data_IF_079690485566
#
_entry.id   IF_079690485566
#
_cell.length_a   1.000
_cell.length_b   1.000
_cell.length_c   1.000
_cell.angle_alpha   90.00
_cell.angle_beta   90.00
_cell.angle_gamma   90.00
#
_symmetry.space_group_name_H-M   'P 1'
#
loop_
_entity.id
_entity.type
_entity.pdbx_description
1 polymer ?
#
# COMPACT_ATOMS: atom_id res chain seq x y z
N UNK A 1 -17.98 -6.05 15.58
CA UNK A 1 -17.27 -6.61 14.84
C UNK A 1 -17.51 -5.88 13.52
N UNK A 2 -18.16 -5.54 13.10
CA UNK A 2 -18.37 -4.89 11.43
C UNK A 2 -17.90 -3.43 11.49
N UNK A 3 -17.54 -2.47 12.17
CA UNK A 3 -17.59 -1.24 12.45
C UNK A 3 -15.85 -1.49 12.03
N UNK A 4 -15.00 -2.27 12.60
CA UNK A 4 -13.53 -2.12 12.12
C UNK A 4 -13.30 -2.21 10.41
N UNK A 5 -14.01 -2.70 9.63
CA UNK A 5 -13.80 -2.68 8.38
C UNK A 5 -14.74 -1.78 7.62
N UNK A 6 -15.06 -1.41 8.55
CA UNK A 6 -16.62 -0.16 7.23
C UNK A 6 -16.25 1.67 7.68
N UNK A 7 -15.01 1.70 8.69
CA UNK A 7 -14.72 2.98 9.00
C UNK A 7 -13.22 3.06 7.87
N UNK A 8 -12.54 2.70 7.63
CA UNK A 8 -11.31 2.83 6.24
C UNK A 8 -11.76 3.14 5.29
N UNK A 9 -13.34 2.49 4.93
CA UNK A 9 -14.23 2.33 2.96
C UNK A 9 -14.58 3.92 3.33
N UNK A 10 -15.41 4.28 4.55
CA UNK A 10 -16.29 5.83 5.11
C UNK A 10 -15.42 6.35 4.75
N UNK A 11 -13.83 6.60 5.19
CA UNK A 11 -13.32 7.86 4.67
C UNK A 11 -12.86 6.99 3.61
N UNK A 12 -12.74 6.14 2.50
CA UNK A 12 -12.42 6.10 1.27
C UNK A 12 -13.27 7.02 0.58
N UNK A 13 -14.31 6.14 0.88
CA UNK A 13 -15.60 7.10 0.13
C UNK A 13 -15.76 8.42 0.52
N UNK A 14 -15.43 9.12 1.31
CA UNK A 14 -15.58 10.67 1.93
C UNK A 14 -14.13 11.34 0.53
N UNK A 15 -13.19 10.77 0.69
CA UNK A 15 -11.77 11.19 0.01
C UNK A 15 -12.01 11.02 -1.30
N UNK A 16 -12.64 10.33 -2.17
CA UNK A 16 -13.63 10.14 -3.15
C UNK A 16 -14.36 10.86 -3.80
N UNK A 17 -15.46 11.12 -2.82
CA UNK A 17 -16.06 12.76 -2.95
C UNK A 17 -15.30 13.85 -2.86
N UNK A 18 -15.15 14.18 -2.11
CA UNK A 18 -14.18 15.43 -1.87
C UNK A 18 -13.02 15.35 -3.46
N UNK A 19 -12.56 14.44 -3.78
CA UNK A 19 -11.51 14.51 -4.78
C UNK A 19 -12.63 14.59 -6.51
N UNK A 20 -13.98 14.16 -6.58
CA UNK A 20 -14.33 14.53 -7.31
C UNK A 20 -15.47 16.03 -7.95
N UNK A 21 -15.40 16.70 -6.27
CA UNK A 21 -15.86 18.09 -6.07
C UNK A 21 -14.63 19.11 -6.30
N UNK A 22 -14.93 19.45 -7.74
CA UNK A 22 -14.05 20.78 -8.11
C UNK A 22 -13.44 22.14 -6.99
N UNK A 23 -14.95 22.37 -5.80
CA UNK A 23 -14.45 23.29 -5.37
C UNK A 23 -13.50 23.48 -4.01
N UNK A 24 -13.03 21.95 -4.07
CA UNK A 24 -12.18 21.25 -2.54
C UNK A 24 -10.55 21.07 -3.34
N UNK A 25 -9.73 21.76 -2.80
CA UNK A 25 -8.37 21.66 -3.47
C UNK A 25 -8.07 20.35 -2.04
N UNK A 26 -7.92 19.24 -3.24
CA UNK A 26 -7.03 17.97 -2.53
C UNK A 26 -5.81 18.24 -2.24
N UNK A 27 -5.00 19.11 -2.92
CA UNK A 27 -3.33 19.15 -2.94
C UNK A 27 -2.78 20.47 -2.17
N UNK A 28 -4.11 20.71 -1.40
CA UNK A 28 -3.68 21.42 -0.02
C UNK A 28 -2.78 20.75 1.26
N UNK A 29 -1.89 21.15 1.38
CA UNK A 29 -1.51 20.44 2.59
C UNK A 29 -2.21 20.66 3.89
N UNK A 30 -2.87 21.36 4.12
CA UNK A 30 -3.77 21.83 5.32
C UNK A 30 -5.19 20.69 5.17
N UNK A 31 -5.52 20.62 3.78
CA UNK A 31 -6.50 19.40 3.66
C UNK A 31 -6.19 17.89 3.75
N UNK A 32 -4.65 17.63 3.53
CA UNK A 32 -3.92 16.38 4.01
C UNK A 32 -3.94 16.05 5.27
N UNK A 33 -3.54 17.09 5.83
CA UNK A 33 -3.14 16.84 7.25
C UNK A 33 -4.24 17.11 8.30
N UNK A 34 -5.46 17.58 8.00
CA UNK A 34 -6.82 17.30 8.62
C UNK A 34 -7.41 16.39 8.13
N UNK A 35 -7.48 15.67 6.84
CA UNK A 35 -7.85 13.99 6.85
C UNK A 35 -7.10 13.59 7.24
N UNK A 36 -6.04 13.07 7.00
CA UNK A 36 -5.17 12.40 8.33
C UNK A 36 -5.39 12.10 9.36
N UNK A 37 -5.32 13.30 10.13
CA UNK A 37 -5.66 13.73 11.41
C UNK A 37 -7.32 12.84 11.77
N UNK A 38 -7.97 12.84 11.16
CA UNK A 38 -9.35 12.62 11.36
C UNK A 38 -9.34 10.98 11.71
N UNK A 39 -8.82 10.16 10.71
CA UNK A 39 -8.64 8.58 11.09
C UNK A 39 -7.17 8.10 11.76
N UNK A 40 -6.35 8.71 12.10
CA UNK A 40 -4.81 8.66 12.23
C UNK A 40 -5.30 8.02 13.99
N UNK A 41 -6.01 8.21 14.41
CA UNK A 41 -6.53 7.97 15.64
C UNK A 41 -6.89 6.28 15.81
N UNK A 42 -7.60 6.14 15.06
CA UNK A 42 -8.51 5.00 14.91
C UNK A 42 -7.27 3.27 13.72
N UNK A 43 -6.12 4.50 13.39
CA UNK A 43 -5.11 3.06 12.65
C UNK A 43 -4.38 2.93 13.65
N UNK A 44 -4.00 4.01 14.96
CA UNK A 44 -3.57 3.61 15.81
C UNK A 44 -3.78 2.50 17.24
N UNK A 45 -5.30 2.93 16.93
CA UNK A 45 -6.04 1.90 17.82
C UNK A 45 -5.80 0.61 17.43
N UNK A 46 -6.56 0.34 16.18
CA UNK A 46 -6.08 -0.78 15.42
C UNK A 46 -4.83 -1.40 15.53
N UNK A 47 -3.30 -0.95 15.75
CA UNK A 47 -2.27 -1.14 15.91
C UNK A 47 -2.02 -1.84 17.16
N UNK A 48 -2.53 -1.08 17.85
CA UNK A 48 -2.12 -1.01 19.42
C UNK A 48 -2.89 -2.00 20.04
N UNK A 49 -4.16 -1.98 19.82
CA UNK A 49 -5.15 -2.55 21.15
C UNK A 49 -5.98 -4.55 19.82
N UNK A 50 -4.56 -5.09 20.29
CA UNK A 50 -5.05 -6.60 19.80
C UNK A 50 -6.16 -7.18 20.55
N UNK A 51 -7.10 -6.64 20.25
CA UNK A 51 -8.59 -7.00 20.48
C UNK A 51 -8.53 -8.65 20.47
N UNK A 52 -8.17 -9.73 21.66
CA UNK A 52 -7.69 -11.23 21.40
C UNK A 52 -8.42 -11.91 20.77
N UNK A 53 -9.85 -11.65 20.58
CA UNK A 53 -10.55 -11.70 19.92
C UNK A 53 -11.52 -11.94 18.77
N UNK A 54 -10.57 -10.56 18.04
CA UNK A 54 -10.61 -10.23 16.70
C UNK A 54 -9.83 -11.33 15.70
N UNK A 55 -10.04 -11.06 14.36
CA UNK A 55 -9.36 -12.35 13.36
C UNK A 55 -8.18 -11.50 13.22
N UNK A 56 -7.07 -11.83 12.81
CA UNK A 56 -5.98 -10.84 12.78
C UNK A 56 -6.15 -10.95 11.65
N UNK A 57 -6.66 -11.13 10.06
CA UNK A 57 -6.60 -10.81 9.23
C UNK A 57 -7.91 -10.12 8.32
N UNK A 58 -8.67 -9.80 9.71
CA UNK A 58 -9.47 -8.54 9.37
C UNK A 58 -8.60 -7.15 10.04
N UNK A 59 -7.90 -7.41 10.88
CA UNK A 59 -7.30 -6.38 10.92
C UNK A 59 -6.15 -5.95 9.87
N UNK A 60 -5.77 -6.55 9.50
CA UNK A 60 -4.78 -6.66 8.20
C UNK A 60 -5.48 -6.01 7.27
N UNK A 61 -6.61 -6.64 6.94
CA UNK A 61 -7.64 -5.86 5.68
C UNK A 61 -7.79 -3.93 6.13
N UNK A 62 -8.22 -4.03 7.00
CA UNK A 62 -8.42 -2.66 8.12
C UNK A 62 -6.86 -2.04 7.53
N UNK A 63 -5.91 -2.29 7.82
CA UNK A 63 -4.75 -1.58 7.71
C UNK A 63 -3.84 -1.75 6.40
N UNK A 64 -4.57 -2.18 5.87
CA UNK A 64 -4.15 -2.06 4.15
C UNK A 64 -4.93 -1.28 3.49
N UNK A 65 -6.79 -0.69 4.18
CA UNK A 65 -7.16 0.03 3.62
C UNK A 65 -6.89 1.84 4.03
N UNK A 66 -6.44 1.56 4.98
CA UNK A 66 -5.65 3.18 5.88
C UNK A 66 -4.02 3.31 5.08
N UNK A 67 -3.79 2.76 4.79
CA UNK A 67 -2.30 2.61 4.18
C UNK A 67 -2.47 3.32 2.60
N UNK A 68 -3.82 2.12 1.72
CA UNK A 68 -4.06 2.43 0.64
C UNK A 68 -4.72 4.17 0.47
N UNK A 69 -5.76 4.75 1.29
CA UNK A 69 -6.03 5.47 1.69
C UNK A 69 -4.66 6.86 2.23
N UNK A 70 -3.45 6.42 2.72
CA UNK A 70 -2.51 7.04 3.00
C UNK A 70 -1.69 7.40 1.27
N UNK A 71 -1.69 6.44 0.59
CA UNK A 71 -1.12 6.41 -0.65
C UNK A 71 -1.98 7.48 -1.43
N UNK A 72 -3.66 7.34 -1.56
CA UNK A 72 -4.19 7.81 -2.35
C UNK A 72 -4.08 9.88 -1.97
N UNK A 73 -3.87 9.40 -0.77
CA UNK A 73 -3.83 11.18 -0.13
C UNK A 73 -2.22 11.89 -0.33
N UNK A 74 -1.58 11.32 -0.29
CA UNK A 74 0.11 11.91 -0.79
C UNK A 74 0.83 11.89 -2.10
N UNK A 75 -0.09 11.04 -3.35
CA UNK A 75 0.12 10.69 -4.69
C UNK A 75 0.12 12.03 -5.34
N UNK A 76 -0.49 12.69 -5.23
CA UNK A 76 -1.17 14.24 -5.60
C UNK A 76 0.47 15.32 -5.90
N UNK A 77 0.92 15.03 -4.76
CA UNK A 77 1.99 15.70 -3.89
C UNK A 77 3.23 15.36 -4.44
N UNK A 78 3.76 14.41 -4.91
CA UNK A 78 4.85 13.63 -6.19
C UNK A 78 5.39 14.98 -6.76
N UNK A 79 4.49 15.29 -7.44
CA UNK A 79 4.60 16.36 -8.48
C UNK A 79 5.30 17.97 -8.11
N UNK A 80 5.08 17.91 -6.67
CA UNK A 80 5.56 19.45 -6.75
C UNK A 80 7.07 19.30 -5.31
N UNK A 81 8.21 19.62 -5.98
CA UNK A 81 9.30 19.73 -5.23
C UNK A 81 9.50 20.26 -3.95
N UNK A 82 8.14 21.17 -2.98
CA UNK A 82 8.45 21.14 -1.97
C UNK A 82 7.64 20.49 -0.70
N UNK A 83 6.86 19.62 -1.30
CA UNK A 83 6.16 18.49 -0.78
C UNK A 83 6.22 17.10 -1.07
N UNK A 84 6.90 16.82 -2.24
CA UNK A 84 7.74 15.96 -2.40
C UNK A 84 8.21 14.96 -1.88
N UNK A 85 9.29 15.25 -0.72
CA UNK A 85 10.06 14.67 0.01
C UNK A 85 8.88 14.09 1.26
N UNK A 86 8.01 14.85 1.76
CA UNK A 86 7.49 14.37 2.85
C UNK A 86 6.61 13.10 2.26
N UNK A 87 5.96 13.62 1.00
CA UNK A 87 5.35 12.56 0.47
C UNK A 87 5.86 11.07 -0.11
N UNK A 88 7.51 11.18 -0.56
CA UNK A 88 7.94 9.92 -0.86
C UNK A 88 8.20 9.46 0.23
N UNK A 89 8.82 10.18 1.57
CA UNK A 89 8.76 9.33 2.63
C UNK A 89 7.24 8.83 3.07
N UNK A 90 5.83 9.38 3.15
CA UNK A 90 5.27 8.87 3.34
C UNK A 90 3.97 7.90 2.72
N UNK A 91 4.72 7.72 1.11
CA UNK A 91 3.57 6.67 0.46
C UNK A 91 4.54 5.47 0.42
N UNK A 92 6.54 5.63 0.99
CA UNK A 92 7.28 4.74 1.07
C UNK A 92 6.72 3.71 2.45
N UNK A 93 6.49 4.30 3.42
CA UNK A 93 6.10 3.60 4.62
C UNK A 93 5.04 2.94 4.37
N UNK A 94 3.69 3.62 3.89
CA UNK A 94 2.59 2.95 3.17
C UNK A 94 2.12 1.75 2.43
N UNK A 95 3.31 1.49 1.55
CA UNK A 95 3.92 0.54 0.44
C UNK A 95 4.49 -0.53 1.19
N UNK A 96 5.41 -0.29 2.11
CA UNK A 96 5.91 -1.54 2.85
C UNK A 96 4.88 -1.48 3.73
N UNK A 97 3.96 -1.14 4.46
CA UNK A 97 3.10 -1.85 5.06
C UNK A 97 2.01 -2.98 4.49
N UNK A 98 1.68 -2.04 3.33
CA UNK A 98 1.02 -2.68 2.46
C UNK A 98 1.32 -4.64 2.18
N UNK A 99 2.96 -4.02 1.71
CA UNK A 99 3.14 -5.41 0.94
C UNK A 99 3.80 -6.40 2.48
N UNK A 100 3.79 -5.83 3.21
CA UNK A 100 3.64 -6.79 4.78
C UNK A 100 2.55 -7.29 4.97
N UNK A 101 1.12 -6.52 5.01
CA UNK A 101 0.01 -7.18 5.02
C UNK A 101 -0.38 -8.13 3.87
N UNK A 102 0.06 -7.90 2.58
CA UNK A 102 -0.26 -8.95 1.86
C UNK A 102 0.29 -9.91 2.12
N UNK A 103 1.73 -10.55 2.49
CA UNK A 103 2.86 -11.33 2.87
C UNK A 103 2.03 -12.08 4.34
N UNK A 104 1.32 -11.76 5.30
CA UNK A 104 0.60 -11.91 6.02
C UNK A 104 -0.27 -12.86 5.46
N UNK A 105 -1.24 -11.80 4.62
CA UNK A 105 -2.38 -12.35 4.85
C UNK A 105 -1.85 -14.05 3.65
N UNK A 106 -0.87 -14.12 2.67
CA UNK A 106 -0.28 -15.37 2.18
C UNK A 106 -0.27 -16.44 2.86
N UNK A 107 0.82 -16.04 4.05
CA UNK A 107 1.28 -16.88 4.88
C UNK A 107 0.59 -17.73 6.16
N UNK A 108 -1.22 -16.96 6.25
CA UNK A 108 -2.31 -17.29 6.79
C UNK A 108 -3.27 -17.89 6.01
N UNK A 109 -2.94 -18.10 4.99
CA UNK A 109 -3.95 -18.64 3.68
C UNK A 109 -5.49 -17.75 3.51
N UNK A 110 -5.42 -16.40 4.10
CA UNK A 110 -6.57 -15.43 3.85
C UNK A 110 -6.49 -14.47 2.98
N UNK A 111 -5.04 -14.58 2.24
CA UNK A 111 -5.47 -13.62 0.82
C UNK A 111 -6.59 -14.80 -0.20
N UNK A 112 -7.66 -14.24 -0.76
CA UNK A 112 -8.48 -14.33 -2.04
C UNK A 112 -8.11 -13.82 -3.32
N UNK A 113 -7.44 -14.53 -3.79
CA UNK A 113 -7.21 -13.42 -5.63
C UNK A 113 -8.19 -12.76 -5.78
N UNK A 114 -8.05 -11.60 -6.28
CA UNK A 114 -8.82 -10.63 -6.87
C UNK A 114 -8.58 -9.35 -8.16
N UNK A 115 -8.76 -9.31 -9.04
CA UNK A 115 -8.71 -8.23 -10.05
C UNK A 115 -8.29 -6.71 -9.31
N UNK A 116 -8.98 -6.04 -8.55
CA UNK A 116 -8.75 -4.97 -7.66
C UNK A 116 -7.49 -5.15 -7.32
N UNK A 117 -7.10 -6.19 -6.62
CA UNK A 117 -5.73 -6.52 -5.70
C UNK A 117 -4.77 -6.47 -6.89
N UNK A 118 -4.63 -6.96 -7.65
CA UNK A 118 -3.28 -6.78 -8.46
C UNK A 118 -3.40 -5.56 -9.33
N UNK A 119 -4.07 -4.74 -9.90
CA UNK A 119 -4.17 -3.45 -9.95
C UNK A 119 -3.48 -2.26 -8.55
N UNK A 120 -3.72 -2.96 -7.20
CA UNK A 120 -3.57 -2.05 -6.21
C UNK A 120 -1.80 -2.44 -6.21
N UNK A 121 -1.31 -3.83 -6.02
CA UNK A 121 -0.14 -4.48 -6.59
C UNK A 121 0.84 -3.75 -7.16
N UNK A 122 0.52 -3.87 -8.58
CA UNK A 122 0.43 -2.87 -9.81
C UNK A 122 1.06 -1.49 -9.34
N UNK A 123 0.02 -0.63 -8.53
CA UNK A 123 0.01 0.60 -8.02
C UNK A 123 1.71 0.62 -7.06
N UNK A 124 1.53 -0.38 -6.03
CA UNK A 124 2.39 -0.37 -5.22
C UNK A 124 4.12 -0.45 -5.76
N UNK A 125 4.41 -1.50 -7.14
CA UNK A 125 5.22 -1.64 -7.82
C UNK A 125 5.71 -0.52 -8.03
N UNK A 126 5.21 0.62 -8.87
CA UNK A 126 5.36 1.48 -9.53
C UNK A 126 5.77 2.75 -8.61
N UNK A 127 5.47 2.51 -7.36
CA UNK A 127 5.38 3.86 -6.37
C UNK A 127 7.24 2.89 -5.37
N UNK A 128 7.10 1.61 -5.54
CA UNK A 128 8.39 1.10 -5.22
C UNK A 128 9.68 1.67 -5.70
N UNK A 129 9.63 1.64 -6.82
CA UNK A 129 10.43 2.31 -7.59
C UNK A 129 10.66 3.75 -8.25
N UNK A 130 9.32 4.50 -8.00
CA UNK A 130 9.72 5.60 -6.93
C UNK A 130 10.31 5.77 -6.04
N UNK A 131 10.21 5.28 -5.47
CA UNK A 131 10.27 5.12 -3.51
C UNK A 131 12.02 5.09 -3.58
N UNK A 132 12.21 4.29 -3.97
CA UNK A 132 13.61 3.42 -4.40
C UNK A 132 14.61 4.70 -4.99
N UNK A 133 14.15 5.25 -6.22
CA UNK A 133 15.41 6.05 -6.75
C UNK A 133 15.37 7.58 -5.97
N UNK A 134 13.72 7.47 -5.12
CA UNK A 134 13.48 9.07 -4.28
C UNK A 134 14.96 8.72 -2.91
N UNK A 135 15.34 7.76 -2.76
CA UNK A 135 16.25 7.15 -1.97
C UNK A 135 15.82 6.82 -0.38
N UNK A 136 14.44 6.94 -0.20
CA UNK A 136 13.20 6.30 0.86
C UNK A 136 13.36 4.88 1.26
N UNK A 137 14.16 3.60 0.88
CA UNK A 137 14.71 2.50 1.38
C UNK A 137 16.19 2.64 1.22
N UNK A 138 16.83 1.68 3.08
CA UNK A 138 17.86 1.41 2.81
C UNK A 138 18.37 0.38 1.44
N UNK A 139 19.30 0.38 1.46
CA UNK A 139 19.34 -1.12 0.59
C UNK A 139 19.50 -2.31 0.54
N UNK A 140 19.33 -2.59 1.87
CA UNK A 140 18.34 -4.01 2.11
C UNK A 140 16.67 -4.16 2.46
N UNK A 141 16.17 -3.18 2.04
CA UNK A 141 14.90 -2.94 2.16
C UNK A 141 13.95 -2.92 1.14
N UNK A 142 14.80 -2.30 -0.08
CA UNK A 142 14.00 -2.24 -1.43
C UNK A 142 13.66 -4.21 -1.84
N UNK A 143 15.28 -4.79 -1.86
CA UNK A 143 15.02 -6.64 -2.66
C UNK A 143 13.53 -7.00 -1.85
N UNK A 144 13.75 -6.86 -0.50
CA UNK A 144 12.99 -7.62 0.50
C UNK A 144 11.27 -7.26 -0.12
N UNK A 145 10.86 -5.85 -0.20
CA UNK A 145 10.24 -5.79 -0.92
C UNK A 145 9.22 -5.91 -2.14
N UNK A 146 10.41 -5.58 -3.01
CA UNK A 146 10.16 -6.24 -4.43
C UNK A 146 9.92 -7.96 -4.01
N UNK A 147 10.82 -8.42 -3.29
CA UNK A 147 10.28 -10.24 -3.34
C UNK A 147 8.78 -10.18 -2.41
N UNK A 148 8.28 -9.69 -2.42
CA UNK A 148 7.34 -9.85 -1.20
C UNK A 148 6.00 -9.14 -2.42
N UNK A 149 6.09 -8.18 -2.83
CA UNK A 149 5.35 -8.18 -4.69
C UNK A 149 5.10 -9.19 -5.51
N UNK A 150 6.60 -9.93 -5.58
CA UNK A 150 6.52 -11.00 -6.56
C UNK A 150 5.55 -11.58 -6.34
N UNK A 151 5.93 -12.20 -4.64
CA UNK A 151 5.28 -13.46 -4.00
C UNK A 151 4.09 -13.22 -4.37
N UNK A 152 3.23 -11.97 -3.84
CA UNK A 152 1.69 -11.34 -4.14
C UNK A 152 1.39 -11.69 -5.27
N UNK A 153 2.06 -11.23 -6.72
CA UNK A 153 1.63 -11.43 -7.96
C UNK A 153 1.47 -12.67 -8.25
N UNK A 154 2.54 -13.75 -7.82
CA UNK A 154 2.90 -15.55 -8.24
C UNK A 154 1.11 -15.93 -7.40
N UNK A 155 1.08 -14.99 -6.47
CA UNK A 155 -0.33 -16.08 -5.69
C UNK A 155 -1.65 -15.30 -6.19
N UNK A 156 -1.41 -14.23 -7.50
CA UNK A 156 -2.97 -14.13 -8.27
C UNK A 156 -2.71 -15.05 -9.78
N UNK A 157 -1.80 -15.33 -10.25
CA UNK A 157 -0.64 -15.97 -11.47
C UNK A 157 -2.11 -17.17 -11.72
N UNK A 158 -2.26 -17.83 -11.18
CA UNK A 158 -3.48 -18.88 -11.14
C UNK A 158 -4.46 -18.32 -12.19
N UNK A 159 -5.35 -17.19 -11.73
CA UNK A 159 -6.39 -16.28 -11.95
C UNK A 159 -6.21 -15.68 -12.87
N UNK A 160 -5.15 -14.97 -13.09
CA UNK A 160 -4.75 -14.08 -14.05
C UNK A 160 -3.38 -14.16 -14.55
N UNK A 161 -2.90 -14.89 -15.73
CA UNK A 161 -1.32 -15.08 -16.12
C UNK A 161 -0.61 -13.77 -16.57
N UNK A 162 -1.62 -12.48 -16.69
CA UNK A 162 -0.57 -11.30 -16.99
C UNK A 162 0.47 -10.90 -15.59
N UNK A 163 0.10 -11.58 -14.25
CA UNK A 163 0.72 -11.29 -13.08
C UNK A 163 1.78 -12.24 -13.34
N UNK A 164 2.42 -13.06 -14.03
CA UNK A 164 3.49 -13.69 -14.40
C UNK A 164 4.37 -12.58 -14.93
N UNK A 165 4.15 -12.18 -16.06
CA UNK A 165 4.68 -10.94 -16.85
C UNK A 165 5.02 -10.08 -15.91
N UNK A 166 4.11 -9.59 -15.02
CA UNK A 166 4.28 -8.34 -13.88
C UNK A 166 5.26 -8.38 -12.85
N UNK A 167 5.09 -9.82 -12.48
CA UNK A 167 6.29 -10.63 -11.68
C UNK A 167 7.51 -10.61 -12.50
N UNK A 168 7.84 -10.93 -13.45
CA UNK A 168 8.87 -10.76 -14.11
C UNK A 168 9.54 -9.15 -14.24
N UNK A 169 8.54 -8.38 -14.37
CA UNK A 169 9.03 -7.00 -14.83
C UNK A 169 9.51 -6.35 -13.63
N UNK A 170 9.22 -6.44 -12.19
CA UNK A 170 9.24 -6.03 -11.29
C UNK A 170 10.77 -6.98 -11.05
N UNK A 171 10.22 -7.99 -11.14
CA UNK A 171 11.61 -8.51 -10.55
C UNK A 171 12.60 -8.20 -11.54
N UNK A 172 13.12 -7.88 -11.86
CA UNK A 172 13.88 -7.17 -13.29
C UNK A 172 13.90 -5.47 -12.77
N UNK A 173 13.40 -5.04 -12.50
CA UNK A 173 13.66 -4.05 -11.69
C UNK A 173 14.63 -4.12 -10.22
N UNK A 174 14.08 -5.06 -9.15
CA UNK A 174 14.41 -4.94 -8.39
C UNK A 174 16.21 -5.80 -8.76
N UNK A 175 16.81 -6.81 -9.63
CA UNK A 175 17.68 -6.69 -10.15
C UNK A 175 18.29 -5.73 -10.60
N UNK A 176 18.00 -4.71 -11.06
CA UNK A 176 18.53 -3.12 -11.70
C UNK A 176 19.23 -2.45 -10.10
N UNK A 177 18.38 -2.50 -9.24
CA UNK A 177 18.86 -1.88 -8.20
C UNK A 177 19.72 -2.82 -7.10
N UNK A 178 20.29 -3.63 -7.54
CA UNK A 178 21.27 -4.21 -7.19
C UNK A 178 20.56 -5.37 -5.84
N UNK A 179 19.45 -5.77 -5.97
CA UNK A 179 18.87 -6.68 -5.21
C UNK A 179 18.67 -8.13 -5.84
N UNK A 180 18.75 -9.07 -5.58
CA UNK A 180 19.13 -10.65 -5.72
C UNK A 180 17.41 -11.10 -5.83
N UNK A 181 16.47 -11.79 -6.41
CA UNK A 181 15.54 -12.12 -5.99
C UNK A 181 15.49 -13.59 -6.20
N UNK A 182 15.00 -14.68 -5.07
CA UNK A 182 14.39 -15.72 -5.53
C UNK A 182 13.00 -16.32 -5.83
N UNK A 183 12.93 -16.54 -6.77
CA UNK A 183 11.36 -16.93 -7.22
C UNK A 183 11.11 -18.25 -6.62
N UNK A 184 10.28 -18.69 -5.35
CA UNK A 184 9.79 -20.22 -5.14
C UNK A 184 8.70 -20.69 -6.49
N UNK A 185 9.40 -20.90 -6.93
CA UNK A 185 8.19 -22.39 -7.75
C UNK A 185 7.67 -23.07 -7.09
#
# INVERSE_FOLDING_TARGET
>A
MNEVRSRPSVFTARYLADYADRTIDITNMEYVTATEAMWMPHLRELRHNKDIDSPRFKIAWAEFRYNWLRVLLYTPHLAYPQTAPLAYATIARAVTQTLYTYSELISTHQLHPSWPQVQRLVVCGQLLILCHEAGEFHVHEAPKLFQMLVDALDKHEPTWPVCGELAAGFGAAARAFGGWLTRTR
#
